data_IF_183069017286
#
_entry.id   IF_183069017286
#
_cell.length_a   1.000
_cell.length_b   1.000
_cell.length_c   1.000
_cell.angle_alpha   90.00
_cell.angle_beta   90.00
_cell.angle_gamma   90.00
#
_symmetry.space_group_name_H-M   'P 1'
#
loop_
_entity.id
_entity.type
_entity.pdbx_description
1 polymer ?
#
# COMPACT_ATOMS: atom_id res chain seq x y z
N UNK A 1 1.38 15.76 -14.85
CA UNK A 1 0.35 16.22 -13.98
C UNK A 1 -0.83 16.09 -13.35
N UNK A 2 -1.60 16.38 -15.11
CA UNK A 2 -3.27 15.81 -15.23
C UNK A 2 -3.23 14.14 -15.24
N UNK A 3 -2.92 13.41 -15.67
CA UNK A 3 -2.40 12.18 -15.64
C UNK A 3 -2.51 11.43 -14.21
N UNK A 4 -1.92 11.98 -13.37
CA UNK A 4 -1.60 11.67 -12.06
C UNK A 4 -3.06 12.05 -11.13
N UNK A 5 -3.36 12.97 -11.35
CA UNK A 5 -4.43 13.77 -10.86
C UNK A 5 -5.96 13.03 -11.23
N UNK A 6 -5.96 12.46 -12.73
CA UNK A 6 -6.91 11.73 -13.08
C UNK A 6 -6.82 10.08 -12.60
N UNK A 7 -5.55 9.21 -12.55
CA UNK A 7 -5.90 8.34 -11.66
C UNK A 7 -6.28 8.45 -9.94
N UNK A 8 -5.29 9.15 -9.49
CA UNK A 8 -5.84 9.32 -8.24
C UNK A 8 -7.27 10.02 -7.73
N UNK A 9 -8.18 10.53 -8.53
CA UNK A 9 -9.31 10.72 -9.00
C UNK A 9 -10.28 9.56 -9.42
N UNK A 10 -9.76 8.67 -9.92
CA UNK A 10 -10.28 7.28 -10.69
C UNK A 10 -10.06 6.41 -9.39
N UNK A 11 -9.13 6.23 -8.21
CA UNK A 11 -9.15 5.38 -7.35
C UNK A 11 -9.70 5.98 -6.27
N UNK A 12 -10.19 6.97 -6.24
CA UNK A 12 -10.79 7.67 -4.74
C UNK A 12 -12.69 7.31 -5.66
N UNK A 13 -13.21 7.51 -6.53
CA UNK A 13 -14.28 7.37 -7.05
C UNK A 13 -14.74 6.27 -7.75
N UNK A 14 -14.08 5.14 -7.42
CA UNK A 14 -14.81 4.05 -7.82
C UNK A 14 -14.92 3.73 -6.70
N UNK A 15 -14.13 3.44 -5.08
CA UNK A 15 -14.80 3.38 -3.56
C UNK A 15 -16.20 3.71 -3.13
N UNK A 16 -17.02 4.68 -3.64
CA UNK A 16 -18.54 5.11 -3.29
C UNK A 16 -19.32 4.19 -3.67
N UNK A 17 -19.36 3.45 -4.88
CA UNK A 17 -20.79 2.80 -4.97
C UNK A 17 -21.21 1.91 -3.97
N UNK A 18 -20.77 1.38 -2.88
CA UNK A 18 -21.39 0.31 -2.14
C UNK A 18 -21.77 0.44 -0.64
N UNK A 19 -22.18 1.94 -0.46
CA UNK A 19 -22.00 2.38 0.89
C UNK A 19 -23.89 2.07 1.44
N UNK A 20 -24.55 0.61 1.27
CA UNK A 20 -25.50 -0.21 2.21
C UNK A 20 -25.14 -0.55 3.09
N UNK A 21 -25.72 0.21 4.50
CA UNK A 21 -26.41 -0.54 5.73
C UNK A 21 -25.15 -1.17 6.57
N UNK A 22 -24.29 -0.35 7.20
CA UNK A 22 -23.94 -0.72 8.44
C UNK A 22 -22.32 0.59 8.58
N UNK A 23 -22.14 0.99 9.99
CA UNK A 23 -21.29 2.29 9.89
C UNK A 23 -19.90 1.44 9.32
N UNK A 24 -19.34 1.73 8.55
CA UNK A 24 -17.84 1.35 8.11
C UNK A 24 -16.82 1.40 9.03
N UNK A 25 -16.61 0.06 9.68
CA UNK A 25 -15.64 0.36 10.72
C UNK A 25 -14.24 1.02 10.23
N UNK A 26 -13.67 2.16 10.83
CA UNK A 26 -12.39 2.61 9.77
C UNK A 26 -11.06 2.01 10.55
N UNK A 27 -11.51 1.13 11.19
CA UNK A 27 -10.72 -0.22 11.22
C UNK A 27 -9.56 -0.44 10.06
N UNK A 28 -9.65 -0.98 9.31
CA UNK A 28 -8.96 -1.31 8.24
C UNK A 28 -8.43 -0.33 7.49
N UNK A 29 -9.12 0.64 7.31
CA UNK A 29 -8.72 1.63 6.15
C UNK A 29 -7.46 2.54 6.99
N UNK A 30 -7.81 2.64 8.73
CA UNK A 30 -6.34 3.20 9.62
C UNK A 30 -5.19 2.24 9.54
N UNK A 31 -5.52 0.95 9.43
CA UNK A 31 -4.35 -0.19 9.14
C UNK A 31 -3.43 0.10 8.15
N UNK A 32 -4.03 0.44 6.78
CA UNK A 32 -3.87 0.88 5.59
C UNK A 32 -3.03 2.05 5.33
N UNK A 33 -3.56 3.00 5.81
CA UNK A 33 -3.57 4.12 5.67
C UNK A 33 -1.83 4.33 6.90
N UNK A 34 -1.97 3.50 7.97
CA UNK A 34 -0.69 3.53 9.05
C UNK A 34 -0.07 3.15 8.25
N UNK A 35 0.44 1.32 7.35
CA UNK A 35 1.23 0.90 6.81
C UNK A 35 1.76 1.74 5.16
N UNK A 36 0.72 2.37 4.80
CA UNK A 36 1.46 3.35 3.60
C UNK A 36 2.47 4.22 4.28
N UNK A 37 1.80 5.08 5.13
CA UNK A 37 3.10 6.13 5.82
C UNK A 37 3.64 5.57 6.56
N UNK A 38 4.16 4.32 7.15
CA UNK A 38 5.33 3.82 7.59
C UNK A 38 5.28 1.87 7.45
N UNK A 39 5.56 1.50 6.41
CA UNK A 39 5.78 0.10 5.80
C UNK A 39 5.58 -1.02 7.07
N UNK A 40 5.08 -1.93 7.17
CA UNK A 40 4.72 -2.83 8.31
C UNK A 40 3.71 -2.06 9.45
N UNK A 41 3.57 -1.18 9.55
CA UNK A 41 2.81 -0.52 10.88
C UNK A 41 1.68 -0.81 10.53
N UNK A 42 0.82 -1.07 9.72
CA UNK A 42 -0.50 -1.74 9.62
C UNK A 42 -0.73 -2.90 10.06
N UNK A 43 0.38 -3.89 9.47
CA UNK A 43 0.86 -5.58 9.78
C UNK A 43 0.60 -5.57 11.54
N UNK A 44 1.71 -4.43 12.09
CA UNK A 44 1.92 -4.65 13.66
C UNK A 44 0.45 -4.27 14.23
N UNK A 45 -0.55 -3.66 14.01
CA UNK A 45 -2.14 -3.03 14.08
C UNK A 45 -3.00 -4.74 13.54
N UNK A 46 -2.53 -4.91 12.95
CA UNK A 46 -3.00 -6.62 12.85
C UNK A 46 -2.39 -7.44 13.84
N UNK A 47 -1.34 -7.04 14.58
CA UNK A 47 -0.79 -8.39 15.23
C UNK A 47 0.32 -9.60 14.47
N UNK A 48 0.57 -9.12 13.05
CA UNK A 48 1.30 -10.21 12.21
C UNK A 48 2.75 -9.63 12.35
N UNK A 49 3.00 -9.63 13.57
CA UNK A 49 4.40 -9.35 13.76
C UNK A 49 5.46 -9.58 12.74
N UNK A 50 5.48 -10.93 12.41
CA UNK A 50 6.63 -11.48 11.30
C UNK A 50 6.33 -9.91 9.84
N UNK A 51 5.30 -9.98 10.03
CA UNK A 51 4.45 -9.45 8.39
C UNK A 51 5.14 -8.25 8.74
N UNK A 52 5.29 -7.52 9.28
CA UNK A 52 5.15 -6.05 10.30
C UNK A 52 6.76 -5.88 9.74
N UNK A 53 7.61 -6.80 10.95
CA UNK A 53 8.81 -6.90 10.27
C UNK A 53 9.45 -6.62 8.44
N UNK A 54 8.77 -7.89 7.98
CA UNK A 54 8.93 -8.16 6.25
C UNK A 54 9.13 -6.89 5.78
N UNK A 55 8.04 -6.27 6.35
CA UNK A 55 7.51 -4.55 5.36
C UNK A 55 8.26 -3.29 5.87
N UNK A 56 8.91 -3.63 6.68
CA UNK A 56 9.43 -2.50 7.56
C UNK A 56 10.77 -2.82 6.93
N UNK A 57 11.81 -4.16 6.83
CA UNK A 57 12.94 -4.28 6.75
C UNK A 57 13.10 -4.04 5.37
N UNK A 58 12.28 -4.38 4.45
CA UNK A 58 12.44 -4.30 3.11
C UNK A 58 12.25 -2.91 2.58
N UNK A 59 11.36 -2.02 3.29
CA UNK A 59 11.44 -0.35 3.08
C UNK A 59 13.07 0.37 3.94
N UNK A 60 13.04 -0.15 4.33
CA UNK A 60 14.17 0.20 4.93
C UNK A 60 15.77 0.25 4.08
N UNK A 61 15.83 -1.60 3.35
CA UNK A 61 16.81 -1.93 2.87
C UNK A 61 16.50 -1.06 1.34
N UNK A 62 15.35 -0.60 0.67
CA UNK A 62 15.02 0.29 -0.33
C UNK A 62 15.46 1.31 -0.58
N UNK A 63 15.28 2.00 0.75
CA UNK A 63 15.81 3.28 1.01
C UNK A 63 17.38 3.66 1.26
N UNK A 64 17.62 2.40 1.84
CA UNK A 64 18.47 3.02 2.74
C UNK A 64 19.93 1.99 1.33
N UNK A 65 20.05 0.87 1.47
CA UNK A 65 20.37 0.08 -0.03
C UNK A 65 20.36 0.97 -1.22
N UNK A 66 19.09 1.37 -1.85
CA UNK A 66 19.24 1.80 -3.00
C UNK A 66 19.80 3.51 -3.28
N UNK A 67 19.56 3.89 -1.81
CA UNK A 67 20.67 5.51 -1.85
C UNK A 67 22.60 4.61 -2.12
N UNK A 68 22.56 3.99 -1.61
CA UNK A 68 23.99 3.54 -1.83
C UNK A 68 23.80 2.81 -3.45
N UNK A 69 23.32 2.12 -3.90
CA UNK A 69 23.43 1.64 -5.13
C UNK A 69 23.29 3.05 -6.37
N UNK A 70 22.27 4.05 -6.00
CA UNK A 70 22.14 5.34 -6.59
C UNK A 70 23.08 6.17 -6.46
N UNK A 71 24.71 6.11 -5.07
CA UNK A 71 25.46 7.00 -4.96
C UNK A 71 26.47 6.49 -5.70
N UNK A 72 26.43 5.13 -5.78
CA UNK A 72 27.84 4.20 -6.39
C UNK A 72 27.92 3.97 -7.95
N UNK A 73 27.03 3.86 -8.48
CA UNK A 73 26.57 3.16 -10.17
C UNK A 73 26.74 4.59 -10.82
N UNK A 74 27.53 4.24 -11.44
CA UNK A 74 27.37 5.75 -12.86
C UNK A 74 26.00 5.75 -13.65
N UNK A 75 24.95 6.39 -13.57
CA UNK A 75 24.47 6.18 -14.57
C UNK A 75 24.28 7.76 -15.74
N UNK A 76 24.50 6.80 -17.04
CA UNK A 76 23.96 7.77 -18.66
C UNK A 76 22.28 8.20 -18.85
N UNK A 77 21.99 8.68 -18.31
CA UNK A 77 20.35 9.40 -18.59
C UNK A 77 19.14 9.00 -17.94
N UNK A 78 19.48 8.72 -16.65
CA UNK A 78 17.68 7.92 -15.75
C UNK A 78 18.76 7.98 -14.29
N UNK A 79 18.40 9.10 -13.68
CA UNK A 79 18.71 9.00 -12.02
C UNK A 79 18.08 7.89 -11.40
N UNK A 80 19.00 7.05 -10.66
CA UNK A 80 18.82 6.24 -10.18
C UNK A 80 17.81 6.54 -8.82
N UNK A 81 18.21 7.71 -8.68
CA UNK A 81 17.15 7.88 -6.92
C UNK A 81 15.42 8.30 -7.52
N UNK A 82 15.45 8.41 -8.85
CA UNK A 82 13.91 8.36 -8.70
C UNK A 82 13.48 7.01 -9.57
N UNK A 83 14.20 5.95 -9.67
CA UNK A 83 14.05 4.39 -9.42
C UNK A 83 13.74 4.39 -7.98
N UNK A 84 14.50 4.54 -7.40
CA UNK A 84 14.49 4.12 -5.79
C UNK A 84 13.03 4.59 -5.61
N UNK A 85 12.94 6.09 -5.60
CA UNK A 85 11.54 6.45 -4.86
C UNK A 85 10.34 5.97 -5.42
N UNK A 86 10.24 5.52 -6.73
CA UNK A 86 9.04 4.62 -7.31
C UNK A 86 9.12 3.56 -6.86
N UNK A 87 9.94 2.55 -6.78
CA UNK A 87 9.77 1.19 -5.53
C UNK A 87 9.43 1.16 -4.59
N UNK A 88 10.24 2.50 -3.69
CA UNK A 88 9.79 2.32 -2.47
C UNK A 88 7.90 3.16 -2.26
N UNK A 89 7.75 3.79 -3.19
CA UNK A 89 6.43 4.21 -3.42
C UNK A 89 5.65 3.41 -3.73
N UNK A 90 5.71 2.13 -4.50
CA UNK A 90 5.10 1.15 -4.46
C UNK A 90 5.15 -0.35 -3.90
N UNK A 91 6.04 -0.08 -2.80
CA UNK A 91 6.05 -0.67 -1.47
C UNK A 91 5.19 -0.42 -0.56
N UNK A 92 5.61 0.80 -0.63
CA UNK A 92 4.56 1.48 0.44
C UNK A 92 3.14 1.15 0.30
N UNK A 93 2.44 1.38 -1.04
CA UNK A 93 1.47 1.38 -1.57
C UNK A 93 0.90 -0.29 -1.28
N UNK A 94 1.81 -1.69 -1.95
CA UNK A 94 1.18 -2.62 -1.55
C UNK A 94 1.38 -3.10 0.04
N UNK A 95 2.19 -2.37 0.70
CA UNK A 95 2.43 -2.77 2.35
C UNK A 95 0.84 -1.85 2.96
N UNK A 96 0.27 -0.90 2.47
CA UNK A 96 -0.73 -0.40 2.96
C UNK A 96 -2.10 -1.31 2.25
N UNK A 97 -1.90 -1.63 1.02
CA UNK A 97 -3.39 -2.41 0.81
C UNK A 97 -3.36 -3.48 1.28
N UNK A 98 -1.81 -4.54 1.79
CA UNK A 98 -1.93 -5.91 2.50
C UNK A 98 -2.37 -5.57 3.92
N UNK A 99 -2.17 -4.10 4.70
CA UNK A 99 -2.45 -4.09 5.87
C UNK A 99 -4.15 -4.00 6.37
N UNK A 100 -4.91 -3.05 5.27
CA UNK A 100 -6.05 -2.99 4.98
C UNK A 100 -6.61 -4.31 4.85
N UNK A 101 -6.42 -5.32 3.56
CA UNK A 101 -6.97 -6.72 3.61
C UNK A 101 -6.90 -7.56 4.24
N UNK A 102 -5.79 -7.50 5.51
CA UNK A 102 -5.58 -8.33 6.69
C UNK A 102 -6.97 -7.71 7.69
N UNK A 103 -7.01 -7.03 7.75
CA UNK A 103 -7.98 -6.18 8.98
C UNK A 103 -9.64 -6.45 7.99
N UNK A 104 -9.85 -5.78 6.92
CA UNK A 104 -10.99 -6.67 6.03
C UNK A 104 -11.63 -7.99 6.66
N UNK A 105 -10.15 -8.46 6.58
CA UNK A 105 -10.32 -10.13 6.91
C UNK A 105 -10.57 -10.56 7.88
N UNK A 106 -10.07 -9.98 9.08
CA UNK A 106 -10.12 -9.87 10.48
C UNK A 106 -12.06 -9.64 11.34
N UNK A 107 -12.10 -8.98 10.44
CA UNK A 107 -14.14 -8.06 10.10
C UNK A 107 -14.76 -9.33 9.34
N UNK A 108 -14.31 -10.34 9.04
CA UNK A 108 -15.12 -11.33 8.47
C UNK A 108 -15.16 -11.18 6.93
N UNK A 109 -15.06 -9.59 6.27
CA UNK A 109 -14.94 -9.03 5.16
C UNK A 109 -13.90 -8.89 4.11
N UNK A 110 -13.88 -9.81 3.22
CA UNK A 110 -13.32 -9.73 1.79
C UNK A 110 -13.70 -9.31 0.67
N UNK A 111 -12.09 -8.69 -0.26
CA UNK A 111 -12.25 -7.94 -1.26
C UNK A 111 -12.22 -9.22 -2.40
N UNK A 112 -12.84 -9.41 -3.40
CA UNK A 112 -12.55 -10.55 -4.35
C UNK A 112 -12.09 -9.61 -5.64
N UNK A 113 -10.89 -9.25 -6.09
CA UNK A 113 -11.04 -8.45 -7.45
C UNK A 113 -10.74 -9.67 -8.34
N UNK A 114 -11.98 -9.79 -9.32
CA UNK A 114 -11.52 -11.06 -10.71
C UNK A 114 -11.48 -10.07 -12.13
N UNK A 115 -11.05 -10.64 -13.30
CA UNK A 115 -11.22 -10.23 -14.25
C UNK A 115 -12.24 -9.17 -14.57
N UNK A 116 -13.31 -10.13 -13.61
CA UNK A 116 -14.94 -9.19 -14.44
C UNK A 116 -15.41 -8.68 -13.29
N UNK A 117 -14.67 -7.91 -12.49
CA UNK A 117 -15.46 -6.98 -11.56
C UNK A 117 -14.09 -7.02 -10.04
N UNK A 118 -15.13 -6.15 -9.30
CA UNK A 118 -14.76 -6.03 -7.56
C UNK A 118 -15.78 -6.49 -6.91
N UNK A 119 -15.42 -7.46 -5.97
CA UNK A 119 -16.81 -8.35 -5.15
C UNK A 119 -16.37 -8.11 -3.74
N UNK A 120 -16.81 -7.52 -2.64
CA UNK A 120 -17.38 -7.71 -1.20
C UNK A 120 -18.24 -8.42 -0.76
N UNK A 121 -17.43 -9.58 -0.30
CA UNK A 121 -18.21 -10.90 0.72
C UNK A 121 -17.99 -10.78 2.13
N UNK A 122 -19.11 -10.67 2.75
CA UNK A 122 -19.77 -10.64 4.26
C UNK A 122 -20.00 -12.23 4.91
#
# INVERSE_FOLDING_TARGET
MRAVAVALAAVVGVGMVGWARQEPNPIPLIHGIASFAIPGLGQYLNEEYDKALTHFAVDVALVVGGGYLAAILPYPGFSLYWGVGVVHALWAFYSGWDAYQVALQREGISLEVSPTGFAVRF
#
